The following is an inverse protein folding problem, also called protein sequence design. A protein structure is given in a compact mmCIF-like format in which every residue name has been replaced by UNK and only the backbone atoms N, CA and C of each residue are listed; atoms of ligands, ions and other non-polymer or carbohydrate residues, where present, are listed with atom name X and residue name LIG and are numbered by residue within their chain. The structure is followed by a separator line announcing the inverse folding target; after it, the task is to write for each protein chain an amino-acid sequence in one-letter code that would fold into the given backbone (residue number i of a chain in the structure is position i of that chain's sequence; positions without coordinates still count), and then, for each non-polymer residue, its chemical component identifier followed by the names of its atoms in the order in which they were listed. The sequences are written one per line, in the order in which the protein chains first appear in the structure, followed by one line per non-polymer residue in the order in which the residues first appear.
data_IF_204314224147
#
_entry.id   IF_204314224147
#
_cell.length_a   1.000
_cell.length_b   1.000
_cell.length_c   1.000
_cell.angle_alpha   90.00
_cell.angle_beta   90.00
_cell.angle_gamma   90.00
#
_symmetry.space_group_name_H-M   'P 1'
#
loop_
_entity.id
_entity.type
_entity.pdbx_description
1 polymer ?
#
# COMPACT_ATOMS: atom_id res chain seq x y z
N UNK A 1 -3.97 -0.22 -28.16
CA UNK A 1 -5.30 -0.15 -27.48
C UNK A 1 -4.73 0.16 -25.75
N UNK A 2 -5.56 0.53 -25.17
CA UNK A 2 -4.93 1.14 -23.69
C UNK A 2 -6.70 0.40 -22.63
N UNK A 3 -5.41 -0.16 -21.34
CA UNK A 3 -6.82 -1.16 -20.77
C UNK A 3 -5.99 -0.26 -19.22
N UNK A 4 -7.60 -0.35 -18.50
CA UNK A 4 -7.37 0.27 -17.31
C UNK A 4 -7.65 -0.54 -15.78
N UNK A 5 -6.79 -0.55 -15.15
CA UNK A 5 -6.76 -1.38 -14.06
C UNK A 5 -7.60 0.02 -12.80
N UNK A 6 -7.98 -0.59 -12.12
CA UNK A 6 -8.35 0.29 -10.67
C UNK A 6 -8.71 -0.30 -9.20
N UNK A 7 -7.51 0.73 -8.49
CA UNK A 7 -7.95 -0.01 -7.06
C UNK A 7 -8.77 0.87 -6.35
N UNK A 8 -10.56 0.09 -6.02
CA UNK A 8 -10.87 1.09 -5.11
C UNK A 8 -10.72 0.96 -3.69
N UNK A 9 -9.78 1.59 -3.03
CA UNK A 9 -9.53 1.60 -1.65
C UNK A 9 -10.20 2.36 -0.72
N UNK A 10 -10.01 1.83 0.73
CA UNK A 10 -10.98 2.71 1.22
C UNK A 10 -10.27 4.20 1.57
N UNK A 11 -9.01 4.61 1.27
CA UNK A 11 -8.17 5.68 1.78
C UNK A 11 -8.26 7.08 0.09
N UNK A 12 -7.76 5.78 -0.86
CA UNK A 12 -7.32 6.18 -1.83
C UNK A 12 -8.15 5.23 -3.54
N UNK A 13 -8.23 5.77 -4.26
CA UNK A 13 -8.70 5.14 -5.38
C UNK A 13 -7.70 5.44 -6.55
N UNK A 14 -7.13 4.32 -6.74
CA UNK A 14 -5.45 4.18 -7.61
C UNK A 14 -6.30 3.59 -9.00
N UNK A 15 -5.55 4.32 -10.45
CA UNK A 15 -6.22 3.78 -11.18
C UNK A 15 -4.59 3.61 -12.09
N UNK A 16 -4.39 2.70 -12.85
CA UNK A 16 -3.44 2.37 -13.91
C UNK A 16 -3.56 1.99 -15.25
N UNK A 17 -3.15 2.50 -16.08
CA UNK A 17 -3.53 2.47 -17.71
C UNK A 17 -2.34 1.31 -18.03
N UNK A 18 -2.47 1.04 -19.26
CA UNK A 18 -1.33 -0.09 -19.65
C UNK A 18 -1.76 0.04 -21.28
N UNK A 19 -1.02 -0.31 -21.96
CA UNK A 19 -1.08 -0.80 -23.16
C UNK A 19 -1.46 -2.41 -23.74
N UNK A 20 -1.53 -2.60 -24.76
CA UNK A 20 -1.35 -3.58 -25.05
C UNK A 20 -0.70 -4.88 -25.03
N UNK A 21 0.54 -4.17 -24.37
CA UNK A 21 1.81 -5.35 -24.00
C UNK A 21 2.07 -5.28 -22.63
N UNK A 22 1.05 -4.53 -21.58
CA UNK A 22 0.84 -4.37 -20.32
C UNK A 22 2.24 -3.64 -20.01
N UNK A 23 2.24 -2.92 -20.39
CA UNK A 23 3.74 -1.59 -20.29
C UNK A 23 2.63 -0.39 -19.34
N UNK A 24 3.01 0.10 -18.19
CA UNK A 24 2.34 1.04 -17.62
C UNK A 24 2.69 2.33 -18.90
N UNK A 25 1.73 3.13 -19.06
CA UNK A 25 1.55 4.11 -19.87
C UNK A 25 1.41 5.39 -19.05
N UNK A 26 0.39 5.60 -17.74
CA UNK A 26 0.09 6.30 -17.16
C UNK A 26 -0.98 6.25 -15.65
N UNK A 27 -0.33 6.93 -14.73
CA UNK A 27 -1.31 6.15 -13.26
C UNK A 27 -1.62 7.72 -12.50
N UNK A 28 -2.81 7.39 -11.88
CA UNK A 28 -2.97 8.47 -11.02
C UNK A 28 -4.30 7.73 -9.71
N UNK A 29 -4.09 8.75 -8.73
CA UNK A 29 -4.55 8.37 -7.81
C UNK A 29 -5.47 9.57 -6.76
N UNK A 30 -6.56 9.62 -6.32
CA UNK A 30 -7.23 10.35 -6.34
C UNK A 30 -7.98 10.04 -4.53
N UNK A 31 -8.01 10.67 -3.60
CA UNK A 31 -8.48 10.66 -2.30
C UNK A 31 -9.89 10.10 -2.16
N UNK A 32 -10.50 8.78 -2.20
CA UNK A 32 -11.78 7.89 -2.36
C UNK A 32 -12.82 8.70 -1.17
N UNK A 33 -12.48 9.40 0.01
CA UNK A 33 -13.47 9.74 0.68
C UNK A 33 -14.63 8.61 0.64
N UNK A 34 -15.58 9.15 0.86
CA UNK A 34 -16.68 8.03 1.03
C UNK A 34 -17.95 7.76 0.24
N UNK A 35 -17.79 7.91 -1.07
CA UNK A 35 -17.56 7.45 -2.78
C UNK A 35 -16.89 7.41 -3.19
N UNK A 36 -16.86 5.97 -3.26
CA UNK A 36 -16.05 5.19 -3.99
C UNK A 36 -16.04 5.26 -5.84
N UNK A 37 -17.49 5.30 -5.96
CA UNK A 37 -18.18 5.65 -7.40
C UNK A 37 -18.25 6.84 -8.22
N UNK A 38 -18.02 7.87 -7.51
CA UNK A 38 -17.68 9.42 -7.45
C UNK A 38 -15.88 9.54 -7.66
N UNK A 39 -15.42 8.62 -6.85
CA UNK A 39 -13.93 8.70 -7.01
C UNK A 39 -13.38 8.23 -8.12
N UNK A 40 -13.76 6.82 -8.68
CA UNK A 40 -13.64 6.25 -9.79
C UNK A 40 -13.79 6.82 -10.87
N UNK A 41 -15.23 7.08 -10.84
CA UNK A 41 -15.63 8.11 -12.54
C UNK A 41 -14.33 9.17 -12.73
N UNK A 42 -13.70 9.68 -11.47
CA UNK A 42 -12.69 10.81 -11.90
C UNK A 42 -11.35 10.17 -12.03
N UNK A 43 -10.86 9.02 -11.59
CA UNK A 43 -10.05 8.63 -12.47
C UNK A 43 -10.14 8.11 -13.91
N UNK A 44 -11.50 7.13 -14.22
CA UNK A 44 -12.01 6.99 -15.42
C UNK A 44 -11.89 8.09 -16.39
N UNK A 45 -12.33 9.35 -16.15
CA UNK A 45 -12.59 10.69 -16.57
C UNK A 45 -11.23 11.37 -17.01
N UNK A 46 -10.31 10.84 -15.93
CA UNK A 46 -8.86 11.86 -16.05
C UNK A 46 -8.20 11.19 -17.38
N UNK A 47 -8.24 9.60 -17.46
CA UNK A 47 -7.65 9.36 -18.15
C UNK A 47 -8.12 9.65 -19.56
N UNK A 48 -10.01 9.09 -19.82
CA UNK A 48 -10.24 9.04 -21.22
C UNK A 48 -10.10 10.44 -21.75
N UNK A 49 -9.66 11.88 -21.26
CA UNK A 49 -9.53 13.05 -21.77
C UNK A 49 -8.06 12.55 -22.82
N UNK A 50 -7.20 11.66 -22.30
CA UNK A 50 -6.40 11.84 -23.68
C UNK A 50 -5.92 10.38 -23.98
N UNK A 51 -6.69 9.47 -23.78
CA UNK A 51 -7.07 7.73 -24.24
C UNK A 51 -8.23 7.21 -24.57
N UNK A 52 -8.07 6.49 -25.50
CA UNK A 52 -9.40 5.58 -25.45
C UNK A 52 -9.37 4.49 -24.73
N UNK A 53 -9.83 4.47 -23.33
CA UNK A 53 -10.21 2.59 -22.47
C UNK A 53 -10.64 2.12 -23.15
N UNK A 54 -10.35 0.75 -23.18
CA UNK A 54 -11.00 -0.76 -23.69
C UNK A 54 -11.84 -1.19 -22.48
N UNK A 55 -12.94 -1.58 -22.43
CA UNK A 55 -14.08 -2.04 -21.66
C UNK A 55 -13.82 -3.32 -22.05
N UNK A 56 -13.95 -4.16 -20.68
CA UNK A 56 -14.45 -3.39 -19.17
C UNK A 56 -13.08 -3.13 -18.61
N UNK A 57 -13.39 -2.35 -17.60
CA UNK A 57 -12.23 -1.83 -16.34
C UNK A 57 -12.03 -3.47 -15.97
N UNK A 58 -10.86 -3.48 -15.35
CA UNK A 58 -10.46 -3.98 -13.84
C UNK A 58 -10.05 -3.83 -13.11
N UNK A 59 -11.18 -4.09 -11.69
CA UNK A 59 -11.14 -3.72 -10.86
C UNK A 59 -10.74 -4.64 -9.40
N UNK A 60 -9.93 -3.80 -8.15
CA UNK A 60 -10.44 -4.41 -7.12
C UNK A 60 -10.23 -3.46 -6.10
N UNK A 61 -9.84 -3.76 -4.59
CA UNK A 61 -10.31 -2.90 -3.59
C UNK A 61 -11.58 -3.10 -3.05
N UNK A 62 -11.55 -2.39 -2.10
CA UNK A 62 -12.87 -2.35 -1.20
C UNK A 62 -14.38 -2.28 -1.58
N UNK A 63 -13.87 -1.26 -2.29
CA UNK A 63 -15.15 -0.56 -3.33
C UNK A 63 -15.21 -1.08 -4.42
N UNK A 64 -14.52 -1.96 -5.04
CA UNK A 64 -14.42 -2.77 -6.27
C UNK A 64 -15.86 -2.40 -7.54
N UNK A 65 -17.05 -3.30 -6.61
CA UNK A 65 -18.13 -3.32 -7.60
C UNK A 65 -18.92 -1.56 -7.81
N UNK A 66 -18.64 -0.63 -7.30
CA UNK A 66 -18.91 0.23 -7.08
C UNK A 66 -18.55 1.54 -8.17
N UNK A 67 -18.89 1.17 -9.83
CA UNK A 67 -18.68 1.81 -10.77
C UNK A 67 -19.84 1.58 -11.71
N UNK A 68 -20.40 2.38 -12.54
CA UNK A 68 -21.30 2.58 -13.82
C UNK A 68 -21.09 1.41 -14.68
N UNK A 69 -19.73 1.58 -15.13
CA UNK A 69 -18.90 1.08 -16.75
C UNK A 69 -18.80 -0.47 -16.31
N UNK A 70 -18.78 -0.83 -17.76
CA UNK A 70 -18.57 -2.11 -17.20
C UNK A 70 -17.57 -3.04 -16.64
N UNK A 71 -17.67 -3.91 -16.48
CA UNK A 71 -16.53 -4.25 -15.26
C UNK A 71 -16.05 -5.88 -14.92
N UNK A 72 -15.18 -5.94 -14.70
CA UNK A 72 -14.45 -7.28 -14.59
C UNK A 72 -13.41 -6.79 -12.95
N UNK A 73 -14.55 -7.37 -11.31
CA UNK A 73 -13.60 -7.69 -10.21
C UNK A 73 -13.09 -8.28 -9.68
N UNK A 74 -11.56 -8.26 -9.20
CA UNK A 74 -10.68 -9.55 -9.01
C UNK A 74 -10.52 -8.92 -7.31
N UNK A 75 -9.92 -9.99 -6.80
CA UNK A 75 -9.60 -10.16 -4.85
C UNK A 75 -8.44 -9.35 -5.42
N UNK A 76 -7.94 -8.17 -4.22
CA UNK A 76 -6.89 -7.53 -4.40
C UNK A 76 -5.61 -8.25 -3.87
N UNK A 77 -5.51 -8.95 -2.93
CA UNK A 77 -5.07 -10.21 -2.51
C UNK A 77 -4.09 -10.62 -4.38
N UNK A 78 -5.29 -11.29 -5.10
CA UNK A 78 -4.92 -11.66 -6.14
C UNK A 78 -4.41 -11.65 -7.12
N UNK A 79 -5.09 -9.91 -7.63
CA UNK A 79 -4.53 -8.79 -8.18
C UNK A 79 -2.72 -8.29 -8.18
N UNK A 80 -2.94 -8.39 -6.32
CA UNK A 80 -1.10 -7.71 -6.34
C UNK A 80 -0.52 -8.94 -5.80
N UNK A 81 -0.80 -10.19 -6.10
CA UNK A 81 0.08 -11.28 -6.30
C UNK A 81 0.30 -11.49 -7.61
N UNK A 82 -0.32 -11.32 -8.62
CA UNK A 82 0.30 -11.33 -10.00
C UNK A 82 1.10 -10.68 -10.12
N UNK A 83 0.91 -8.98 -10.03
CA UNK A 83 1.52 -7.88 -9.95
C UNK A 83 3.31 -8.16 -9.00
N UNK A 84 3.18 -8.66 -8.62
CA UNK A 84 4.67 -8.32 -8.01
C UNK A 84 4.88 -9.99 -8.37
N UNK A 85 4.69 -11.19 -8.60
CA UNK A 85 5.17 -12.02 -9.32
C UNK A 85 5.63 -11.79 -10.42
N UNK A 86 5.06 -10.42 -11.70
CA UNK A 86 5.26 -10.14 -12.55
C UNK A 86 6.48 -9.93 -12.45
N UNK A 87 6.77 -8.42 -11.58
CA UNK A 87 7.85 -8.29 -11.27
C UNK A 87 9.14 -8.91 -10.85
N UNK A 88 9.23 -9.69 -9.58
CA UNK A 88 9.78 -10.38 -9.14
C UNK A 88 10.23 -12.31 -9.71
N UNK A 89 9.11 -12.62 -10.14
CA UNK A 89 9.64 -14.08 -10.99
C UNK A 89 10.02 -15.32 -10.15
N UNK A 90 9.53 -14.66 -8.47
CA UNK A 90 10.27 -16.17 -7.65
C UNK A 90 9.54 -16.00 -6.24
N UNK A 91 9.17 -16.71 -5.73
CA UNK A 91 8.51 -16.92 -4.57
C UNK A 91 9.32 -15.96 -3.24
N UNK A 92 7.99 -15.15 -2.93
CA UNK A 92 8.22 -14.09 -2.00
C UNK A 92 7.24 -13.82 -0.80
N UNK A 93 7.34 -13.20 -0.13
CA UNK A 93 6.48 -12.68 1.30
C UNK A 93 6.10 -11.20 1.12
N UNK A 94 5.02 -10.61 1.06
CA UNK A 94 4.37 -9.94 0.93
C UNK A 94 3.67 -8.94 2.19
N UNK A 95 4.61 -7.53 2.22
CA UNK A 95 3.61 -6.40 3.19
C UNK A 95 2.78 -5.52 2.55
N UNK A 96 1.82 -5.45 2.66
CA UNK A 96 0.68 -4.16 1.68
C UNK A 96 0.16 -4.03 3.28
N UNK A 97 0.90 -2.58 3.07
CA UNK A 97 0.54 -1.58 3.91
C UNK A 97 -0.39 -0.03 3.54
N UNK A 98 -1.57 -0.65 3.91
CA UNK A 98 -2.55 0.54 3.37
C UNK A 98 -3.01 1.78 4.88
N UNK A 99 -3.97 2.22 3.94
CA UNK A 99 -4.40 3.63 4.67
C UNK A 99 -4.96 2.89 6.51
N UNK A 100 -5.89 1.87 6.34
CA UNK A 100 -6.69 1.03 6.94
C UNK A 100 -6.66 -0.13 7.44
N UNK A 101 -5.47 -0.68 6.34
CA UNK A 101 -5.35 -2.79 6.71
C UNK A 101 -3.95 -2.19 6.16
N UNK A 102 -3.33 -3.95 7.41
CA UNK A 102 -1.89 -4.29 6.56
C UNK A 102 -2.53 -5.43 6.45
N UNK A 103 -1.42 -6.02 5.33
CA UNK A 103 -1.50 -7.23 4.87
C UNK A 103 -0.36 -8.16 4.86
N UNK A 104 -0.47 -9.45 4.72
CA UNK A 104 0.52 -10.29 4.44
C UNK A 104 0.06 -11.21 3.21
N UNK A 105 0.80 -11.61 2.57
CA UNK A 105 0.50 -12.60 1.42
C UNK A 105 1.61 -13.37 1.83
N UNK A 106 1.95 -14.45 1.13
CA UNK A 106 2.84 -15.56 0.87
C UNK A 106 2.44 -15.71 -0.33
N UNK A 107 3.58 -15.92 -1.27
CA UNK A 107 3.67 -16.11 -2.91
C UNK A 107 4.08 -17.09 -3.24
N UNK A 108 4.10 -18.23 -3.47
CA UNK A 108 4.61 -19.99 -4.01
C UNK A 108 5.15 -19.16 -5.40
N UNK A 109 6.38 -20.14 -5.46
CA UNK A 109 7.18 -20.25 -6.59
C UNK A 109 6.42 -20.07 -8.05
N UNK A 110 4.97 -20.19 -8.47
CA UNK A 110 4.18 -20.02 -9.06
C UNK A 110 3.34 -19.03 -8.87
N UNK A 111 3.72 -18.05 -8.58
CA UNK A 111 2.64 -17.25 -8.51
C UNK A 111 1.61 -17.05 -7.53
N UNK A 112 1.14 -17.76 -7.06
CA UNK A 112 -0.20 -18.13 -6.24
C UNK A 112 -0.04 -17.81 -5.07
N UNK A 113 -1.40 -17.53 -4.41
CA UNK A 113 -1.37 -17.34 -2.71
C UNK A 113 -1.63 -18.21 -2.05
N UNK A 114 -0.47 -18.73 -1.37
CA UNK A 114 -0.57 -19.47 -0.51
C UNK A 114 -1.29 -19.42 0.90
N UNK A 115 -1.41 -18.39 1.22
CA UNK A 115 -1.64 -17.62 2.66
C UNK A 115 -1.94 -16.63 2.36
N UNK A 116 -2.54 -15.91 3.31
CA UNK A 116 -2.32 -14.34 3.60
C UNK A 116 -2.99 -14.06 4.62
N UNK A 117 -2.61 -13.16 5.90
CA UNK A 117 -3.53 -12.66 7.09
C UNK A 117 -3.72 -11.15 6.52
N UNK A 118 -4.55 -10.30 7.32
CA UNK A 118 -4.90 -8.84 7.58
C UNK A 118 -4.96 -8.81 8.55
N UNK A 119 -4.85 -7.11 8.87
CA UNK A 119 -5.30 -6.61 9.98
C UNK A 119 -5.90 -5.53 9.37
N UNK A 120 -7.03 -5.24 10.15
CA UNK A 120 -8.16 -4.73 9.49
C UNK A 120 -9.25 -3.83 10.90
N UNK A 121 -8.48 -4.88 12.03
CA UNK A 121 -9.41 -3.84 12.99
C UNK A 121 -8.43 -3.01 14.03
N UNK A 122 -7.32 -2.90 14.15
CA UNK A 122 -6.67 -1.64 14.62
C UNK A 122 -5.59 -0.96 13.84
N UNK A 123 -5.71 -0.21 13.75
CA UNK A 123 -4.71 1.28 13.42
C UNK A 123 -3.33 0.87 13.22
N UNK A 124 -2.57 0.34 14.18
CA UNK A 124 -1.24 -0.30 14.57
C UNK A 124 -1.09 -0.93 13.33
N UNK A 125 0.02 -0.60 12.93
CA UNK A 125 0.39 -0.96 11.62
C UNK A 125 0.24 -0.12 10.28
N UNK A 126 -0.69 0.74 10.13
CA UNK A 126 -1.27 1.23 9.20
C UNK A 126 -1.01 2.69 9.01
N UNK A 127 -1.28 3.38 7.93
CA UNK A 127 -1.53 4.70 7.41
C UNK A 127 -2.29 5.65 8.30
N UNK A 128 -2.99 5.50 9.11
CA UNK A 128 -3.75 5.65 10.08
C UNK A 128 -3.48 5.75 11.67
N UNK A 129 -2.62 4.99 11.52
CA UNK A 129 -1.72 5.25 13.11
C UNK A 129 -0.50 6.60 13.09
N UNK A 130 -0.31 6.38 11.54
CA UNK A 130 0.70 7.38 11.30
C UNK A 130 0.18 8.97 10.96
N UNK A 131 -0.99 8.70 10.63
CA UNK A 131 -1.84 9.61 10.78
C UNK A 131 -2.63 10.54 11.54
N UNK A 132 -2.93 9.66 13.06
CA UNK A 132 -3.58 10.61 14.05
C UNK A 132 -2.50 10.46 14.41
N UNK A 133 -1.02 10.19 14.82
CA UNK A 133 -0.25 10.84 15.64
C UNK A 133 0.49 11.97 14.93
N UNK A 134 0.71 11.44 13.74
CA UNK A 134 0.76 13.49 12.77
C UNK A 134 -0.11 14.31 13.29
N UNK A 135 -1.58 14.21 13.45
CA UNK A 135 -2.28 15.14 13.91
C UNK A 135 -1.94 15.61 14.74
N UNK A 136 -2.01 14.78 15.80
CA UNK A 136 -1.62 14.97 17.31
C UNK A 136 -0.65 15.82 17.56
N UNK A 137 0.49 15.84 16.91
CA UNK A 137 2.08 16.44 16.76
C UNK A 137 2.24 17.70 16.25
N UNK A 138 0.56 17.82 15.39
CA UNK A 138 0.29 19.06 14.77
C UNK A 138 1.92 19.13 13.38
N UNK A 139 2.10 17.90 13.07
CA UNK A 139 2.82 17.76 12.35
C UNK A 139 2.51 17.10 10.85
N UNK A 140 2.72 17.91 9.49
CA UNK A 140 2.40 16.79 8.34
C UNK A 140 2.70 15.34 8.50
N UNK A 141 2.24 13.96 8.02
CA UNK A 141 2.73 12.97 7.88
C UNK A 141 3.40 12.69 6.79
N UNK A 142 3.52 13.75 5.91
CA UNK A 142 4.68 13.34 4.54
C UNK A 142 5.71 13.72 5.32
N UNK A 143 5.79 15.28 6.45
CA UNK A 143 7.67 15.15 6.80
C UNK A 143 7.85 14.00 7.80
N UNK A 144 7.44 13.21 7.79
CA UNK A 144 7.72 12.04 9.01
C UNK A 144 8.81 11.56 8.67
N UNK A 145 9.38 10.89 7.48
CA UNK A 145 10.40 10.46 6.64
C UNK A 145 11.31 11.44 7.07
N UNK A 146 11.60 12.78 6.42
CA UNK A 146 12.44 13.68 6.49
C UNK A 146 12.78 14.30 8.44
N UNK A 147 11.66 14.02 8.97
CA UNK A 147 11.96 14.09 10.44
C UNK A 147 12.74 12.86 11.09
N UNK A 148 12.53 11.44 10.56
CA UNK A 148 13.10 10.27 11.06
C UNK A 148 14.76 9.78 10.58
N UNK A 149 15.16 10.69 9.55
CA UNK A 149 16.23 10.98 8.78
C UNK A 149 17.77 11.63 9.78
N UNK A 150 16.93 12.83 11.09
CA UNK A 150 17.49 13.36 11.48
C UNK A 150 17.43 12.21 12.72
N UNK A 151 16.95 11.14 13.07
CA UNK A 151 17.43 10.67 14.34
C UNK A 151 18.50 10.60 15.03
N UNK A 152 18.51 10.49 16.14
CA UNK A 152 20.28 10.42 16.76
C UNK A 152 20.31 9.30 17.77
N UNK A 153 18.97 8.82 18.29
CA UNK A 153 18.85 7.55 19.01
C UNK A 153 17.73 6.52 18.65
N UNK A 154 17.59 5.18 19.06
CA UNK A 154 16.25 4.88 19.24
C UNK A 154 15.78 4.63 20.26
N UNK A 155 14.17 5.17 19.36
CA UNK A 155 13.75 5.00 20.67
C UNK A 155 12.04 3.68 20.30
N UNK A 156 11.43 2.98 21.68
CA UNK A 156 10.63 2.35 21.91
C UNK A 156 9.57 2.70 21.81
N UNK A 157 8.38 2.72 21.05
CA UNK A 157 7.44 2.83 21.31
C UNK A 157 6.59 1.20 21.96
N UNK A 158 6.01 1.33 22.99
CA UNK A 158 5.64 0.26 24.00
C UNK A 158 4.30 0.27 23.06
N UNK A 159 3.52 1.37 22.93
CA UNK A 159 1.86 1.12 22.84
C UNK A 159 1.37 0.89 21.64
N UNK A 160 0.87 -0.25 21.35
CA UNK A 160 0.49 -0.43 19.48
C UNK A 160 -1.33 0.18 19.67
N UNK A 161 -1.71 0.80 20.74
CA UNK A 161 -3.21 1.36 20.93
C UNK A 161 -2.86 3.02 20.79
N UNK A 162 -3.62 3.34 19.47
CA UNK A 162 -3.02 5.13 19.29
C UNK A 162 -3.56 6.01 20.21
N UNK A 163 -4.75 5.47 21.10
CA UNK A 163 -4.62 5.95 22.15
C UNK A 163 -3.19 6.35 22.98
N UNK A 164 -3.09 5.16 22.97
CA UNK A 164 -1.87 4.85 24.60
C UNK A 164 -0.69 5.17 23.89
N UNK A 165 -0.65 5.07 22.66
CA UNK A 165 0.84 5.06 22.07
C UNK A 165 1.02 6.99 21.74
N UNK A 166 -0.08 7.99 21.42
CA UNK A 166 -0.06 8.97 21.69
C UNK A 166 0.33 9.71 23.26
N UNK A 167 -0.36 9.14 24.00
CA UNK A 167 0.09 9.81 25.13
C UNK A 167 1.25 9.37 25.64
N UNK A 168 1.77 8.30 25.26
CA UNK A 168 3.52 7.56 25.71
C UNK A 168 4.23 8.94 24.79
N UNK A 169 4.05 8.95 23.74
CA UNK A 169 4.72 9.72 22.52
C UNK A 169 4.76 11.24 23.62
N UNK A 170 3.74 11.93 23.85
CA UNK A 170 3.65 13.37 24.38
C UNK A 170 4.26 12.85 25.78
N UNK A 171 4.49 12.56 26.36
CA UNK A 171 4.88 12.14 27.38
C UNK A 171 6.56 11.92 27.32
N UNK A 172 6.90 11.32 26.40
CA UNK A 172 8.64 11.27 25.87
C UNK A 172 9.05 12.52 25.52
N UNK A 173 7.97 13.62 24.76
CA UNK A 173 8.61 14.84 24.19
C UNK A 173 8.54 15.59 25.66
N UNK A 174 7.67 15.89 26.34
CA UNK A 174 7.68 16.33 27.47
C UNK A 174 9.07 16.35 28.57
N UNK A 175 9.74 15.02 28.31
CA UNK A 175 11.26 14.53 29.21
C UNK A 175 12.12 14.70 28.03
N UNK A 176 12.15 15.28 27.24
CA UNK A 176 12.95 15.79 26.52
C UNK A 176 13.73 15.43 24.85
N UNK A 177 12.60 14.23 24.29
CA UNK A 177 12.75 12.98 23.49
C UNK A 177 12.41 14.30 22.51
N UNK A 178 13.69 14.15 21.64
CA UNK A 178 12.82 14.73 20.11
C UNK A 178 12.19 14.27 19.22
N UNK A 179 11.88 15.39 18.02
CA UNK A 179 10.33 14.60 17.33
C UNK A 179 11.30 13.79 16.44
N UNK A 180 12.25 13.89 15.58
CA UNK A 180 13.33 12.62 14.97
C UNK A 180 13.03 11.49 15.71
N UNK A 181 13.20 11.34 16.45
CA UNK A 181 13.94 10.25 17.60
C UNK A 181 12.23 9.61 17.45
N UNK A 182 11.41 10.47 17.81
CA UNK A 182 10.08 9.72 18.16
C UNK A 182 9.67 9.17 16.95
N UNK A 183 9.88 9.77 15.72
CA UNK A 183 9.09 9.52 14.59
C UNK A 183 9.58 8.23 13.82
N UNK A 184 10.84 8.26 13.85
CA UNK A 184 11.78 7.18 14.02
C UNK A 184 11.18 5.38 14.89
N UNK A 185 11.11 5.95 16.13
CA UNK A 185 10.47 4.98 17.29
C UNK A 185 8.90 4.63 16.50
N UNK A 186 7.83 5.63 15.88
CA UNK A 186 6.80 5.46 15.44
C UNK A 186 6.89 3.75 14.24
N UNK A 187 7.78 4.51 13.22
CA UNK A 187 8.13 3.59 11.92
C UNK A 187 8.00 2.28 12.27
N UNK A 188 9.26 2.14 13.44
CA UNK A 188 9.45 0.81 13.97
C UNK A 188 8.54 -0.11 14.78
N UNK A 189 7.72 0.85 15.15
CA UNK A 189 6.17 0.29 16.02
C UNK A 189 5.50 -0.12 14.42
N UNK A 190 5.35 0.52 13.89
CA UNK A 190 4.08 0.23 12.79
C UNK A 190 5.34 -1.19 11.51
N UNK A 191 6.46 -1.10 12.06
CA UNK A 191 6.90 -2.19 11.35
C UNK A 191 6.85 -3.53 11.80
N UNK A 192 7.00 -3.55 13.10
CA UNK A 192 7.05 -4.47 14.55
C UNK A 192 5.74 -5.25 14.05
N UNK A 193 4.72 -4.45 14.21
CA UNK A 193 3.37 -4.68 14.22
C UNK A 193 2.59 -5.19 12.72
N UNK A 194 3.79 -4.80 11.69
CA UNK A 194 3.47 -5.70 10.03
C UNK A 194 3.73 -7.14 10.31
N UNK A 195 5.09 -7.01 10.71
CA UNK A 195 5.53 -8.48 10.83
C UNK A 195 5.55 -9.45 11.81
N UNK A 196 4.52 -8.99 12.81
CA UNK A 196 3.73 -9.88 13.53
C UNK A 196 2.35 -10.64 13.36
N UNK A 197 1.91 -10.08 11.62
CA UNK A 197 0.88 -11.03 11.15
C UNK A 197 1.25 -11.88 10.77
N UNK A 198 2.98 -12.73 10.83
CA UNK A 198 3.33 -13.61 10.05
C UNK A 198 5.04 -13.93 10.02
N UNK A 199 5.45 -14.97 10.02
CA UNK A 199 6.97 -14.99 9.93
C UNK A 199 7.32 -14.59 8.78
N UNK A 200 8.10 -13.68 8.48
CA UNK A 200 8.99 -13.94 7.32
C UNK A 200 10.36 -13.91 7.17
N UNK A 201 10.69 -15.42 6.29
CA UNK A 201 11.17 -16.27 6.43
C UNK A 201 12.12 -16.31 4.60
N UNK A 202 11.65 -15.89 3.75
CA UNK A 202 11.99 -15.16 1.98
C UNK A 202 12.09 -14.11 1.84
N UNK A 203 12.48 -13.66 0.66
CA UNK A 203 12.46 -12.72 0.23
C UNK A 203 11.07 -11.66 0.18
N UNK A 204 11.29 -10.55 0.82
CA UNK A 204 10.15 -9.66 1.31
C UNK A 204 10.16 -8.12 0.71
N UNK A 205 8.75 -8.23 -0.24
CA UNK A 205 7.77 -7.21 -1.24
C UNK A 205 7.18 -5.90 -0.13
N UNK A 206 7.50 -4.83 0.28
CA UNK A 206 7.00 -4.03 0.72
C UNK A 206 6.32 -3.37 -0.20
N UNK A 207 4.48 -3.06 -0.38
CA UNK A 207 3.65 -2.43 -0.83
C UNK A 207 2.82 -1.42 -0.68
N UNK A 208 2.28 -0.27 -1.02
CA UNK A 208 0.94 0.46 -0.40
C UNK A 208 1.45 1.46 -0.58
N UNK A 209 0.48 2.15 -0.17
CA UNK A 209 0.27 3.81 -0.28
C UNK A 209 1.27 4.38 0.84
N UNK A 210 1.52 3.61 1.35
CA UNK A 210 2.49 4.19 3.19
C UNK A 210 3.89 4.03 2.76
N UNK A 211 4.59 2.71 2.47
CA UNK A 211 5.79 2.79 1.92
C UNK A 211 6.54 3.84 0.92
N UNK A 212 5.41 4.01 -0.29
CA UNK A 212 5.24 4.91 -1.07
C UNK A 212 5.72 6.43 -0.97
N UNK A 213 5.11 6.77 -0.11
CA UNK A 213 5.46 8.08 0.79
C UNK A 213 5.92 8.37 1.86
N UNK A 214 6.61 7.48 2.61
CA UNK A 214 6.99 7.04 3.71
C UNK A 214 8.96 6.48 3.44
N UNK A 215 9.49 6.90 2.56
CA UNK A 215 10.80 5.85 2.10
C UNK A 215 11.77 6.14 3.63
N UNK A 216 12.31 6.95 4.47
CA UNK A 216 12.52 6.22 5.73
C UNK A 216 11.71 5.40 6.17
N UNK A 217 10.43 4.50 6.14
CA UNK A 217 10.61 3.53 6.29
C UNK A 217 10.41 2.50 5.65
N UNK A 218 10.70 2.30 4.53
CA UNK A 218 11.76 1.47 3.53
C UNK A 218 12.69 1.20 3.76
N UNK A 219 13.56 2.43 4.30
CA UNK A 219 15.35 1.90 4.72
C UNK A 219 15.40 1.20 6.11
N UNK A 220 14.16 1.32 6.98
CA UNK A 220 14.08 1.03 8.27
C UNK A 220 13.78 -0.86 7.72
N UNK A 221 12.88 -1.52 7.18
CA UNK A 221 12.46 -2.13 6.57
C UNK A 221 13.51 -3.37 6.31
N UNK A 222 14.60 -2.37 5.34
CA UNK A 222 15.64 -2.77 4.36
C UNK A 222 17.04 -3.36 5.38
N UNK A 223 16.94 -2.41 7.13
CA UNK A 223 17.76 -2.76 7.60
C UNK A 223 17.48 -4.11 8.79
N UNK A 224 16.19 -4.06 8.79
CA UNK A 224 15.23 -5.47 9.65
C UNK A 224 15.25 -6.09 8.55
N UNK A 225 15.32 -6.53 7.47
CA UNK A 225 14.90 -7.54 6.51
C UNK A 225 16.30 -7.27 5.50
N UNK A 226 17.21 -7.64 5.19
CA UNK A 226 17.98 -7.25 4.39
C UNK A 226 17.67 -7.96 2.93
N UNK A 227 17.02 -9.19 2.81
CA UNK A 227 16.85 -9.42 1.63
C UNK A 227 15.36 -8.89 1.14
N UNK A 228 14.80 -7.96 1.60
CA UNK A 228 13.52 -7.25 1.14
C UNK A 228 13.57 -6.08 0.03
N UNK A 229 12.83 -5.48 -0.26
CA UNK A 229 12.80 -4.72 -1.70
C UNK A 229 11.33 -4.28 -1.89
N UNK A 230 11.31 -2.89 -2.23
CA UNK A 230 9.64 -2.18 -2.48
C UNK A 230 10.17 -1.62 -3.83
N UNK A 231 8.96 -1.94 -4.76
CA UNK A 231 9.09 -2.00 -6.12
C UNK A 231 8.49 -0.48 -5.92
N UNK A 232 9.04 0.71 -7.12
CA UNK A 232 8.63 1.92 -7.44
C UNK A 232 7.08 2.16 -7.84
N UNK A 233 6.34 2.92 -7.03
CA UNK A 233 5.03 3.12 -7.51
C UNK A 233 3.74 2.02 -6.55
N UNK A 234 4.51 1.17 -5.65
CA UNK A 234 4.12 0.29 -4.96
C UNK A 234 2.56 0.05 -4.74
N UNK A 235 1.96 1.22 -4.81
CA UNK A 235 0.44 1.66 -4.37
C UNK A 235 -0.36 1.00 -5.60
N UNK A 236 0.23 1.08 -6.67
CA UNK A 236 -0.66 0.99 -7.82
C UNK A 236 -0.74 -0.53 -8.44
N UNK A 237 0.09 -1.68 -7.70
CA UNK A 237 0.73 -2.74 -8.06
C UNK A 237 -0.58 -3.39 -7.94
N UNK A 238 -1.93 -3.53 -6.96
CA UNK A 238 -3.12 -3.91 -7.07
C UNK A 238 -3.93 -3.81 -8.32
N UNK A 239 -4.24 -2.66 -8.59
CA UNK A 239 -4.62 -2.07 -9.56
C UNK A 239 -3.82 -2.80 -11.42
N UNK A 240 -2.37 -2.89 -11.16
CA UNK A 240 -1.85 -2.83 -12.08
C UNK A 240 -1.94 -4.71 -12.61
N UNK A 241 -2.34 -5.42 -11.46
CA UNK A 241 -2.56 -6.66 -11.15
C UNK A 241 -3.99 -7.25 -11.75
N UNK A 242 -4.96 -6.63 -11.47
CA UNK A 242 -5.88 -6.27 -12.45
C UNK A 242 -6.27 -6.36 -13.85
N UNK A 243 -5.43 -5.76 -14.40
CA UNK A 243 -5.00 -5.71 -15.88
C UNK A 243 -4.37 -6.93 -16.40
N UNK A 244 -2.91 -7.20 -15.78
CA UNK A 244 -2.41 -8.74 -15.89
C UNK A 244 -3.40 -9.78 -15.74
N UNK A 245 -4.36 -10.09 -14.50
CA UNK A 245 -5.16 -11.31 -14.47
C UNK A 245 -6.29 -11.33 -15.86
N UNK A 246 -6.57 -10.58 -16.17
CA UNK A 246 -7.59 -10.69 -17.34
C UNK A 246 -7.12 -10.24 -19.01
N UNK A 247 -6.41 -9.60 -19.03
CA UNK A 247 -5.64 -9.31 -20.26
C UNK A 247 -5.29 -10.47 -20.96
N UNK A 248 -4.15 -11.41 -19.83
CA UNK A 248 -3.20 -12.73 -20.14
C UNK A 248 -4.93 -13.83 -20.43
N UNK A 249 -5.73 -13.35 -20.13
CA UNK A 249 -6.66 -14.30 -20.40
C UNK A 249 -7.30 -13.97 -22.19
N UNK A 250 -7.50 -12.69 -22.34
CA UNK A 250 -8.14 -12.62 -23.72
C UNK A 250 -7.06 -12.97 -25.06
N UNK A 251 -5.65 -12.90 -24.17
CA UNK A 251 -5.32 -13.10 -25.67
C UNK A 251 -4.77 -14.46 -26.17
N UNK A 252 -5.47 -15.46 -25.77
CA UNK A 252 -5.75 -16.77 -26.27
C UNK A 252 -6.82 -16.90 -26.61
N UNK A 253 -7.95 -16.32 -27.03
CA UNK A 253 -8.75 -16.53 -27.97
C UNK A 253 -8.61 -15.98 -29.14
#
# INVERSE_FOLDING_TARGET
MYYLGLDLGSSYTKGILTDENNQIIDYHVFKTGFDFKKAAQKVIARFSKNYKIEFPVFTCGYGRTEIDEPLISNSEIIALSEAVFNIYKKECSVIDIGGQDTKYIKINQYGQVDKFKMNRKCAAGTGSFIEEIAFRLNVSALEFSKLAEQSKQDIKINSYCTVFAVSEIIGMMKKGIIMPDVVNGIYKSVISRCTELAPIEDFLVITGGIPDNHPMMVKLFKKTFPESDCPPKSQFLAAYGCVLLNHSKNSKS
#
